data_IF_533992316910
#
_entry.id   IF_533992316910
#
_cell.length_a   1.000
_cell.length_b   1.000
_cell.length_c   1.000
_cell.angle_alpha   90.00
_cell.angle_beta   90.00
_cell.angle_gamma   90.00
#
_symmetry.space_group_name_H-M   'P 1'
#
loop_
_entity.id
_entity.type
_entity.pdbx_description
1 polymer ?
#
# COMPACT_ATOMS: atom_id res chain seq x y z
N UNK A 1 29.63 2.07 3.02
CA UNK A 1 29.42 3.43 2.00
C UNK A 1 29.78 2.73 1.19
N UNK A 2 30.30 1.47 0.36
CA UNK A 2 29.65 0.84 -0.61
C UNK A 2 28.05 0.36 -0.82
N UNK A 3 27.48 -0.19 -0.34
CA UNK A 3 26.32 -0.25 -0.36
C UNK A 3 24.97 0.72 -0.33
N UNK A 4 25.41 1.88 -0.27
CA UNK A 4 24.62 2.99 -0.67
C UNK A 4 24.73 3.80 -2.26
N UNK A 5 26.44 3.73 -2.51
CA UNK A 5 26.37 3.59 -4.14
C UNK A 5 26.18 2.74 -4.75
N UNK A 6 25.77 1.67 -4.36
CA UNK A 6 24.57 0.53 -5.12
C UNK A 6 23.98 0.39 -5.86
N UNK A 7 23.24 1.19 -4.85
CA UNK A 7 21.52 1.81 -4.93
C UNK A 7 21.50 3.19 -5.88
N UNK A 8 22.81 3.53 -6.22
CA UNK A 8 22.26 4.57 -7.18
C UNK A 8 23.21 4.33 -8.44
N UNK A 9 23.96 3.49 -8.26
CA UNK A 9 25.47 2.54 -9.08
C UNK A 9 25.14 1.70 -9.91
N UNK A 10 24.12 1.22 -10.14
CA UNK A 10 23.51 -0.28 -10.95
C UNK A 10 23.85 0.11 -12.44
N UNK A 11 24.84 0.72 -12.83
CA UNK A 11 24.71 0.71 -14.80
C UNK A 11 24.24 -0.60 -15.21
N UNK A 12 22.76 -0.56 -15.38
CA UNK A 12 22.77 -1.40 -16.32
C UNK A 12 23.56 -1.64 -17.72
N UNK A 13 23.68 -2.93 -17.98
CA UNK A 13 24.61 -3.42 -18.68
C UNK A 13 23.66 -3.22 -20.46
N UNK A 14 22.84 -2.41 -20.31
CA UNK A 14 22.03 -2.20 -22.02
C UNK A 14 21.85 -0.59 -21.83
N UNK A 15 21.65 0.61 -22.63
CA UNK A 15 21.98 1.62 -22.70
C UNK A 15 20.88 2.71 -22.52
N UNK A 16 19.65 1.37 -21.79
CA UNK A 16 18.28 2.34 -21.88
C UNK A 16 17.27 1.28 -21.03
N UNK A 17 17.99 0.80 -20.25
CA UNK A 17 16.91 0.40 -18.91
C UNK A 17 17.01 0.60 -17.53
N UNK A 18 17.87 0.98 -17.48
CA UNK A 18 18.27 1.78 -15.91
C UNK A 18 17.17 3.50 -15.51
N UNK A 19 16.88 3.72 -14.63
CA UNK A 19 16.00 4.97 -14.48
C UNK A 19 17.05 6.07 -14.07
N UNK A 20 18.30 5.91 -14.37
CA UNK A 20 19.15 6.87 -13.89
C UNK A 20 19.43 7.64 -12.56
N UNK A 21 18.76 6.52 -11.24
CA UNK A 21 18.83 6.85 -10.21
C UNK A 21 17.76 7.98 -9.86
N UNK A 22 16.79 8.25 -10.46
CA UNK A 22 15.56 8.93 -10.12
C UNK A 22 14.83 8.36 -9.06
N UNK A 23 14.65 8.70 -7.96
CA UNK A 23 13.78 8.24 -6.51
C UNK A 23 12.41 8.48 -7.17
N UNK A 24 11.81 10.11 -7.46
CA UNK A 24 10.12 10.29 -7.82
C UNK A 24 10.65 10.99 -8.95
N UNK A 25 9.22 10.88 -9.21
CA UNK A 25 8.72 11.63 -10.68
C UNK A 25 7.03 12.76 -10.08
N UNK A 26 7.69 13.94 -9.97
CA UNK A 26 5.96 14.49 -9.76
C UNK A 26 5.51 15.15 -10.91
N UNK A 27 4.20 14.45 -11.15
CA UNK A 27 3.62 14.83 -12.10
C UNK A 27 2.59 16.34 -11.95
N UNK A 28 3.20 17.20 -12.91
CA UNK A 28 2.42 18.78 -12.55
C UNK A 28 1.52 19.31 -13.77
N UNK A 29 0.54 19.43 -13.50
CA UNK A 29 -0.39 20.07 -14.24
C UNK A 29 -0.51 21.39 -14.47
N UNK A 30 0.05 21.78 -15.95
CA UNK A 30 0.01 23.91 -16.23
C UNK A 30 -1.61 23.58 -17.16
N UNK A 31 -2.49 24.19 -16.73
CA UNK A 31 -3.79 24.40 -16.97
C UNK A 31 -3.91 25.66 -17.96
N UNK A 32 -3.83 25.64 -19.12
CA UNK A 32 -3.74 27.11 -20.09
C UNK A 32 -4.44 28.28 -19.63
N UNK A 33 -5.39 27.60 -18.66
CA UNK A 33 -6.57 28.97 -18.34
C UNK A 33 -5.67 29.89 -16.95
N UNK A 34 -5.10 28.75 -16.42
CA UNK A 34 -4.69 29.61 -15.16
C UNK A 34 -3.03 29.34 -14.80
N UNK A 35 -2.30 29.91 -16.46
CA UNK A 35 -0.70 29.43 -16.34
C UNK A 35 0.12 30.38 -15.41
N UNK A 36 -0.24 31.68 -15.11
CA UNK A 36 0.51 32.29 -14.56
C UNK A 36 0.54 32.15 -12.67
N UNK A 37 -0.25 31.40 -12.36
CA UNK A 37 -0.89 30.95 -11.09
C UNK A 37 0.06 29.34 -10.90
N UNK A 38 0.29 28.70 -11.96
CA UNK A 38 1.08 27.12 -12.48
C UNK A 38 2.38 27.38 -12.51
N UNK A 39 3.06 28.82 -12.60
CA UNK A 39 4.26 29.07 -12.97
C UNK A 39 4.54 29.40 -11.71
N UNK A 40 3.88 30.38 -10.60
CA UNK A 40 4.53 30.72 -9.61
C UNK A 40 4.04 30.02 -8.67
N UNK A 41 3.45 28.57 -8.79
CA UNK A 41 3.62 27.73 -8.30
C UNK A 41 4.50 26.78 -7.97
N UNK A 42 5.11 26.16 -9.67
CA UNK A 42 5.68 25.17 -9.98
C UNK A 42 7.43 26.20 -9.12
N UNK A 43 7.48 27.23 -9.63
CA UNK A 43 8.86 27.91 -8.56
C UNK A 43 8.99 27.79 -7.30
N UNK A 44 7.57 27.70 -6.06
CA UNK A 44 7.29 27.19 -5.14
C UNK A 44 7.94 25.76 -4.93
N UNK A 45 7.46 25.51 -5.77
CA UNK A 45 7.36 24.07 -5.99
C UNK A 45 9.27 23.41 -5.88
N UNK A 46 10.15 24.00 -7.14
CA UNK A 46 11.14 23.50 -6.88
C UNK A 46 12.37 24.07 -5.51
N UNK A 47 11.83 25.58 -5.57
CA UNK A 47 12.56 25.64 -4.29
C UNK A 47 12.22 25.20 -3.06
N UNK A 48 11.14 24.54 -2.61
CA UNK A 48 10.58 23.77 -1.58
C UNK A 48 11.67 22.23 -1.42
N UNK A 49 11.85 21.58 -2.75
CA UNK A 49 12.57 20.35 -3.01
C UNK A 49 14.08 20.93 -2.71
N UNK A 50 14.67 21.92 -2.94
CA UNK A 50 16.23 22.19 -3.23
C UNK A 50 16.37 22.47 -1.92
N UNK A 51 15.21 22.85 -0.97
CA UNK A 51 15.52 23.33 0.93
C UNK A 51 15.56 22.17 1.57
N UNK A 52 14.99 21.04 0.49
CA UNK A 52 15.23 19.63 1.72
C UNK A 52 16.32 18.75 1.12
N UNK A 53 17.48 19.20 0.56
CA UNK A 53 18.36 18.38 -0.28
C UNK A 53 17.71 17.27 -1.54
N UNK A 54 16.84 17.72 -2.10
CA UNK A 54 16.76 16.99 -3.40
C UNK A 54 17.14 17.79 -4.92
N UNK A 55 17.39 17.12 -5.68
CA UNK A 55 17.64 17.86 -7.00
C UNK A 55 16.73 17.27 -8.11
N UNK A 56 16.44 18.20 -8.28
CA UNK A 56 15.53 18.06 -9.66
C UNK A 56 15.73 18.73 -10.97
N UNK A 57 15.51 17.48 -11.83
CA UNK A 57 15.08 17.74 -12.76
C UNK A 57 13.94 17.89 -14.13
N UNK A 58 14.08 18.92 -14.58
CA UNK A 58 12.48 18.83 -15.35
C UNK A 58 12.38 18.29 -16.76
N UNK A 59 10.91 17.48 -17.09
CA UNK A 59 11.16 17.16 -19.02
C UNK A 59 9.89 17.41 -19.15
N UNK A 60 9.39 17.40 -20.26
CA UNK A 60 8.15 17.39 -20.73
C UNK A 60 7.45 16.25 -20.66
N UNK A 61 6.23 15.97 -20.02
CA UNK A 61 5.30 15.50 -20.10
C UNK A 61 4.50 15.21 -21.32
N UNK A 62 3.12 14.38 -20.89
CA UNK A 62 1.82 14.85 -21.49
C UNK A 62 1.78 16.50 -21.85
N UNK A 63 0.70 16.83 -23.31
CA UNK A 63 0.20 18.41 -23.32
C UNK A 63 -0.27 19.12 -22.13
N UNK A 64 0.05 19.98 -21.60
CA UNK A 64 0.05 20.46 -20.76
C UNK A 64 0.17 19.81 -19.20
N UNK A 65 1.28 19.46 -19.47
CA UNK A 65 2.06 18.83 -18.25
C UNK A 65 3.37 18.85 -18.04
N UNK A 66 3.97 19.06 -17.02
CA UNK A 66 5.81 18.66 -16.86
C UNK A 66 5.83 17.71 -15.75
N UNK A 67 6.60 16.85 -16.01
CA UNK A 67 7.40 16.04 -15.01
C UNK A 67 8.92 16.22 -14.47
N UNK A 68 8.42 16.32 -12.62
CA UNK A 68 9.79 17.33 -12.00
C UNK A 68 10.32 15.46 -11.70
N UNK A 69 11.40 15.24 -12.28
CA UNK A 69 12.72 14.17 -11.81
C UNK A 69 13.05 14.70 -10.18
N UNK A 70 12.98 13.64 -9.28
CA UNK A 70 13.27 13.90 -8.24
C UNK A 70 14.46 13.29 -7.69
N UNK A 71 15.10 12.90 -6.70
CA UNK A 71 17.03 12.44 -6.69
C UNK A 71 17.36 13.02 -5.21
N UNK A 72 17.98 12.40 -4.09
CA UNK A 72 18.63 12.51 -2.91
C UNK A 72 19.72 13.34 -3.63
N UNK A 73 20.29 14.82 -3.26
CA UNK A 73 21.42 15.36 -3.55
C UNK A 73 22.78 14.47 -3.39
N UNK A 74 22.92 14.08 -2.07
CA UNK A 74 24.01 13.65 -1.42
C UNK A 74 23.78 12.54 -0.57
N UNK A 75 24.54 11.49 -0.98
CA UNK A 75 24.27 10.09 -0.31
C UNK A 75 24.55 10.20 1.52
N UNK A 76 25.84 11.10 1.71
CA UNK A 76 25.88 11.08 2.81
C UNK A 76 24.64 11.97 3.78
N UNK A 77 23.76 13.04 3.17
CA UNK A 77 22.58 13.31 3.91
C UNK A 77 21.52 12.33 3.68
N UNK A 78 21.25 11.49 2.55
CA UNK A 78 20.52 9.98 2.68
C UNK A 78 21.04 9.07 4.13
N UNK A 79 22.01 9.37 3.96
CA UNK A 79 22.84 8.02 5.53
C UNK A 79 22.68 8.82 7.05
N UNK A 80 22.24 9.79 6.68
CA UNK A 80 22.08 10.72 8.57
C UNK A 80 20.51 10.76 8.20
N UNK A 81 19.44 11.04 6.90
CA UNK A 81 18.59 10.64 7.42
C UNK A 81 17.64 8.90 7.50
N UNK A 82 18.79 8.28 7.30
CA UNK A 82 18.01 6.72 7.28
C UNK A 82 18.75 6.86 8.79
N UNK A 83 19.72 7.15 9.35
CA UNK A 83 19.73 6.73 10.90
C UNK A 83 19.11 7.25 11.81
N UNK A 84 18.58 8.52 11.46
CA UNK A 84 17.37 9.65 12.31
C UNK A 84 16.01 8.62 11.99
N UNK A 85 15.98 8.16 11.02
CA UNK A 85 14.89 7.50 11.10
C UNK A 85 14.89 6.06 11.95
N UNK A 86 15.72 5.11 11.91
CA UNK A 86 16.14 4.40 12.36
C UNK A 86 15.75 4.41 13.97
N UNK A 87 16.50 5.62 14.06
CA UNK A 87 16.72 5.84 15.38
C UNK A 87 15.33 6.53 16.14
N UNK A 88 14.69 7.08 15.54
CA UNK A 88 12.79 7.61 15.76
C UNK A 88 11.91 6.06 15.70
N UNK A 89 12.17 5.43 14.97
CA UNK A 89 11.43 4.39 15.02
C UNK A 89 11.77 3.10 16.54
N UNK A 90 13.08 3.51 16.43
CA UNK A 90 13.44 2.41 18.07
C UNK A 90 13.13 3.29 19.23
N UNK A 91 13.48 4.70 19.08
CA UNK A 91 12.75 5.27 20.23
C UNK A 91 10.87 5.04 20.88
N UNK A 92 10.45 5.35 19.71
CA UNK A 92 9.21 4.73 19.46
C UNK A 92 8.60 3.45 19.75
N UNK A 93 9.20 2.12 19.92
CA UNK A 93 9.26 0.83 19.92
C UNK A 93 9.08 0.16 19.09
N UNK A 94 9.57 0.74 17.64
CA UNK A 94 8.79 -0.33 16.54
C UNK A 94 10.14 -1.46 16.62
N UNK A 95 10.80 -1.12 16.50
CA UNK A 95 12.58 -1.72 15.81
C UNK A 95 12.62 -2.20 17.56
N UNK A 96 13.22 -3.85 17.14
CA UNK A 96 14.15 -4.40 18.80
C UNK A 96 15.14 -3.93 18.97
N UNK A 97 16.03 -3.40 18.23
CA UNK A 97 17.82 -3.23 18.27
C UNK A 97 17.92 -1.68 17.55
N UNK A 98 18.23 -1.19 18.49
CA UNK A 98 18.58 -0.12 18.60
C UNK A 98 19.81 0.41 17.31
N UNK A 99 19.84 1.29 16.39
CA UNK A 99 21.38 1.43 15.61
C UNK A 99 22.68 1.67 16.31
N UNK A 100 23.65 1.51 16.26
CA UNK A 100 24.81 1.72 17.02
C UNK A 100 25.52 3.41 16.61
N UNK A 101 26.01 4.12 17.71
CA UNK A 101 26.28 5.27 17.90
C UNK A 101 27.38 5.58 16.29
N UNK A 102 27.85 5.05 15.75
CA UNK A 102 28.48 5.11 14.51
C UNK A 102 27.51 4.93 13.53
N UNK A 103 27.28 5.94 12.86
CA UNK A 103 26.49 6.23 11.43
C UNK A 103 26.97 4.74 10.44
N UNK A 104 28.23 5.30 10.46
CA UNK A 104 29.12 4.46 9.18
C UNK A 104 29.06 3.56 9.70
N UNK A 105 29.10 2.46 11.10
CA UNK A 105 28.64 1.26 11.31
C UNK A 105 27.12 0.51 11.36
N UNK A 106 26.66 1.42 11.46
CA UNK A 106 24.76 1.10 11.78
C UNK A 106 24.74 1.06 10.09
N UNK A 107 25.01 1.87 9.23
CA UNK A 107 24.68 1.09 7.90
C UNK A 107 25.80 0.23 6.93
N UNK A 108 26.57 -0.13 7.62
CA UNK A 108 27.19 -1.79 7.07
C UNK A 108 26.35 -2.53 7.78
N UNK A 109 26.18 -2.64 8.64
CA UNK A 109 25.33 -3.72 9.36
C UNK A 109 24.25 -4.15 9.20
N UNK A 110 23.75 -3.24 9.33
CA UNK A 110 22.01 -3.50 8.05
C UNK A 110 21.95 -2.27 6.92
N UNK A 111 22.41 -3.07 5.59
CA UNK A 111 22.07 -2.10 4.41
C UNK A 111 20.71 -1.63 4.03
N UNK A 112 21.02 -0.58 3.70
CA UNK A 112 19.63 0.21 3.21
C UNK A 112 19.08 -0.36 2.13
N UNK A 113 17.72 -0.63 2.31
CA UNK A 113 17.01 -1.04 1.40
C UNK A 113 16.00 -0.04 0.24
N UNK A 114 15.54 -0.95 -0.74
CA UNK A 114 15.13 0.63 -1.80
C UNK A 114 14.10 0.75 -1.68
N UNK A 115 13.23 0.15 -0.93
CA UNK A 115 11.74 0.63 0.24
C UNK A 115 12.56 1.35 1.14
N UNK A 116 13.60 1.27 1.92
CA UNK A 116 13.68 2.47 3.14
C UNK A 116 13.81 3.53 2.58
N UNK A 117 14.55 3.22 1.50
CA UNK A 117 15.36 5.15 0.66
C UNK A 117 13.69 5.34 -0.02
N UNK A 118 13.11 4.82 -0.73
CA UNK A 118 11.82 5.37 -1.05
C UNK A 118 11.32 6.22 -0.13
N UNK A 119 10.92 5.62 0.77
CA UNK A 119 10.10 5.82 1.99
C UNK A 119 10.52 7.09 2.52
N UNK A 120 11.71 6.86 3.16
CA UNK A 120 12.25 8.22 3.38
C UNK A 120 12.52 9.46 2.90
N UNK A 121 12.95 9.72 1.46
CA UNK A 121 12.56 10.19 0.01
C UNK A 121 11.12 10.62 0.21
N UNK A 122 9.98 10.12 0.13
CA UNK A 122 8.84 10.47 0.32
C UNK A 122 8.33 10.86 1.29
N UNK A 123 8.43 10.49 2.38
CA UNK A 123 8.88 11.75 3.81
C UNK A 123 9.26 12.69 3.89
N UNK A 124 10.28 12.92 3.26
CA UNK A 124 10.98 14.32 2.49
C UNK A 124 10.07 15.17 2.01
N UNK A 125 9.42 14.34 1.07
CA UNK A 125 8.48 15.42 0.05
C UNK A 125 7.32 15.83 0.96
N UNK A 126 6.80 15.18 1.73
CA UNK A 126 5.12 15.36 2.38
C UNK A 126 5.14 15.84 3.85
N UNK A 127 6.48 15.62 4.65
CA UNK A 127 6.34 15.83 5.78
C UNK A 127 5.94 17.53 5.38
N UNK A 128 5.56 18.31 6.64
CA UNK A 128 5.24 19.63 6.47
C UNK A 128 6.79 20.05 6.68
N UNK A 129 6.82 21.08 6.25
CA UNK A 129 7.95 22.38 6.38
C UNK A 129 8.56 22.23 8.23
N UNK A 130 7.87 22.46 8.95
CA UNK A 130 8.00 22.73 10.44
C UNK A 130 8.53 21.30 10.87
N UNK A 131 8.44 20.02 10.35
CA UNK A 131 8.88 18.82 10.63
C UNK A 131 10.58 18.80 9.58
N UNK A 132 10.77 19.28 9.10
CA UNK A 132 12.00 19.26 8.53
C UNK A 132 11.54 18.44 6.75
N UNK A 133 10.38 18.47 6.27
CA UNK A 133 10.12 18.04 4.34
C UNK A 133 9.59 19.41 3.91
N UNK A 134 9.15 19.27 2.55
CA UNK A 134 8.96 20.20 1.74
C UNK A 134 7.25 20.21 1.74
N UNK A 135 6.61 19.58 2.52
CA UNK A 135 4.99 20.24 2.82
C UNK A 135 4.50 19.92 1.38
N UNK A 136 4.87 19.20 0.65
CA UNK A 136 3.95 18.97 -0.82
C UNK A 136 2.97 17.91 -0.78
N UNK A 137 2.05 17.94 -1.02
CA UNK A 137 0.72 17.32 -0.57
C UNK A 137 -0.58 17.55 -1.55
N UNK A 138 -0.82 16.81 -2.44
CA UNK A 138 -1.69 16.52 -3.38
C UNK A 138 -3.45 17.49 -2.79
N UNK A 139 -3.77 16.77 -1.18
CA UNK A 139 -4.68 17.91 -0.52
C UNK A 139 -4.66 19.02 0.11
N UNK A 140 -3.51 19.28 -0.04
CA UNK A 140 -3.25 20.77 0.37
C UNK A 140 -3.80 21.75 -0.93
N UNK A 141 -4.75 22.51 -0.95
CA UNK A 141 -4.44 23.74 -1.36
C UNK A 141 -3.73 24.46 -2.44
N UNK A 142 -2.65 24.67 -1.47
CA UNK A 142 -1.00 25.42 -2.15
C UNK A 142 -0.98 24.03 -3.16
N UNK A 143 -1.05 23.28 -3.40
CA UNK A 143 -0.06 22.32 -4.54
C UNK A 143 -1.34 21.69 -5.38
N UNK A 144 -2.64 22.68 -5.43
CA UNK A 144 -3.33 22.19 -6.33
C UNK A 144 -3.00 21.62 -8.14
N UNK A 145 -1.58 21.98 -8.60
CA UNK A 145 -1.67 21.63 -9.70
C UNK A 145 -0.68 20.49 -9.71
N UNK A 146 -0.21 20.14 -8.38
CA UNK A 146 0.41 18.33 -8.52
C UNK A 146 -0.47 17.66 -8.76
N UNK A 147 -0.71 16.67 -9.58
CA UNK A 147 -1.33 15.62 -9.77
C UNK A 147 -0.94 14.42 -8.82
N UNK A 148 0.17 14.09 -9.44
CA UNK A 148 0.47 12.55 -8.91
C UNK A 148 2.16 12.92 -8.75
N UNK A 149 2.96 11.60 -7.30
CA UNK A 149 3.78 11.53 -6.83
C UNK A 149 4.02 9.91 -6.75
N UNK A 150 4.99 9.29 -7.57
CA UNK A 150 5.50 8.32 -7.62
C UNK A 150 6.64 7.62 -8.33
N UNK A 151 7.22 6.56 -7.72
CA UNK A 151 8.42 5.63 -7.50
C UNK A 151 8.59 5.41 -9.12
N UNK A 152 9.58 5.25 -9.51
CA UNK A 152 9.27 4.80 -11.44
C UNK A 152 9.78 2.98 -10.90
N UNK A 153 9.83 2.04 -11.81
CA UNK A 153 9.98 0.70 -11.39
C UNK A 153 10.65 0.00 -12.27
N UNK A 154 11.30 -0.80 -11.39
CA UNK A 154 12.81 -1.29 -11.78
C UNK A 154 12.26 -2.57 -13.13
N UNK A 155 12.78 -2.13 -14.53
CA UNK A 155 11.69 -3.23 -15.26
C UNK A 155 12.70 -4.38 -15.81
N UNK A 156 14.27 -4.25 -15.44
CA UNK A 156 15.05 -5.65 -15.24
C UNK A 156 14.57 -6.40 -14.41
N UNK A 157 13.97 -5.92 -12.94
CA UNK A 157 13.90 -6.31 -11.61
C UNK A 157 11.90 -7.39 -11.58
N UNK A 158 11.55 -6.40 -12.51
CA UNK A 158 10.05 -7.32 -12.90
C UNK A 158 10.16 -8.24 -13.56
N UNK A 159 10.81 -8.26 -14.79
CA UNK A 159 11.18 -9.12 -15.87
C UNK A 159 11.68 -10.73 -14.74
N UNK A 160 12.90 -10.55 -13.97
CA UNK A 160 13.61 -11.52 -13.83
C UNK A 160 12.32 -11.87 -12.73
N UNK A 161 12.10 -11.19 -11.98
CA UNK A 161 10.67 -11.75 -10.62
C UNK A 161 9.92 -12.00 -11.44
N UNK A 162 9.16 -12.16 -12.52
CA UNK A 162 7.81 -12.81 -12.79
C UNK A 162 8.50 -14.32 -13.50
N UNK A 163 9.85 -14.27 -14.56
CA UNK A 163 10.26 -15.30 -14.82
C UNK A 163 10.59 -16.50 -13.56
N UNK A 164 11.04 -15.84 -12.74
CA UNK A 164 11.67 -16.74 -11.21
C UNK A 164 10.60 -17.40 -10.71
N UNK A 165 9.46 -16.26 -10.54
CA UNK A 165 7.83 -16.86 -9.75
C UNK A 165 7.54 -17.72 -10.97
N UNK A 166 7.14 -17.87 -12.13
CA UNK A 166 6.42 -18.60 -12.92
C UNK A 166 6.87 -20.15 -12.74
N UNK A 167 7.98 -20.09 -12.50
CA UNK A 167 9.01 -21.51 -12.28
C UNK A 167 8.42 -21.92 -11.29
N UNK A 168 8.40 -21.54 -10.37
CA UNK A 168 8.08 -22.15 -8.59
C UNK A 168 6.66 -22.36 -7.91
N UNK A 169 6.70 -23.57 -7.64
CA UNK A 169 5.34 -24.22 -7.15
C UNK A 169 4.89 -23.35 -5.66
N UNK A 170 5.41 -23.08 -5.03
CA UNK A 170 5.34 -22.43 -3.67
C UNK A 170 7.20 -21.47 -3.50
N UNK A 171 6.48 -20.22 -3.34
CA UNK A 171 7.35 -19.21 -2.66
C UNK A 171 8.14 -19.47 -1.65
N UNK A 172 8.98 -18.64 -1.82
CA UNK A 172 10.49 -19.16 -0.29
C UNK A 172 10.34 -17.47 0.50
N UNK A 173 11.07 -17.95 1.50
CA UNK A 173 10.72 -16.81 2.42
C UNK A 173 12.17 -15.99 1.79
N UNK A 174 12.95 -16.01 1.38
CA UNK A 174 13.60 -15.50 0.66
C UNK A 174 12.97 -14.58 -0.52
N UNK A 175 11.89 -14.97 -1.39
CA UNK A 175 11.48 -14.25 -2.14
C UNK A 175 10.28 -13.00 -1.68
N UNK A 176 10.19 -13.37 -0.49
CA UNK A 176 9.11 -12.60 0.24
C UNK A 176 9.89 -11.02 0.75
N UNK A 177 11.44 -11.47 1.42
CA UNK A 177 12.32 -10.67 1.74
C UNK A 177 12.72 -10.00 0.33
N UNK A 178 12.89 -10.39 -0.78
CA UNK A 178 13.25 -9.79 -2.14
C UNK A 178 11.88 -8.33 -2.31
N UNK A 179 10.91 -8.69 -2.34
CA UNK A 179 9.40 -8.09 -2.50
C UNK A 179 9.37 -7.30 -1.24
N UNK A 180 9.92 -7.28 0.10
CA UNK A 180 9.92 -6.56 1.06
C UNK A 180 11.19 -5.20 0.58
N UNK A 181 12.20 -6.02 0.43
CA UNK A 181 13.44 -4.64 -0.17
C UNK A 181 12.56 -3.90 -1.19
N UNK A 182 11.61 -4.34 -2.14
CA UNK A 182 12.31 -3.35 -3.31
C UNK A 182 10.70 -2.36 -3.25
N UNK A 183 9.32 -3.15 -2.54
CA UNK A 183 7.90 -2.89 -2.51
C UNK A 183 7.63 -2.43 -1.52
N UNK A 184 8.16 -3.10 0.13
CA UNK A 184 7.77 -2.56 1.08
C UNK A 184 6.85 -3.33 1.60
N UNK A 185 7.03 -3.66 2.73
CA UNK A 185 6.33 -4.35 4.30
C UNK A 185 5.01 -4.34 3.57
N UNK A 186 4.02 -3.66 3.43
CA UNK A 186 2.62 -3.93 2.60
C UNK A 186 2.63 -4.33 2.01
N UNK A 187 2.88 -4.31 1.08
CA UNK A 187 3.11 -5.38 -0.28
C UNK A 187 3.90 -6.85 -0.36
N UNK A 188 4.38 -6.75 0.49
CA UNK A 188 4.62 -8.23 1.51
C UNK A 188 4.19 -9.12 2.29
N UNK A 189 3.46 -8.21 3.17
CA UNK A 189 2.39 -8.72 4.01
C UNK A 189 1.27 -9.52 3.06
N UNK A 190 0.80 -8.78 2.01
CA UNK A 190 -0.32 -9.35 0.91
C UNK A 190 0.41 -10.74 0.71
N UNK A 191 1.45 -10.47 0.00
CA UNK A 191 1.70 -11.57 -0.62
C UNK A 191 2.25 -13.05 0.24
N UNK A 192 2.62 -13.05 1.57
CA UNK A 192 3.14 -13.65 2.98
C UNK A 192 1.65 -14.18 3.34
N UNK A 193 0.86 -13.33 3.56
CA UNK A 193 -0.82 -14.11 3.52
C UNK A 193 -1.43 -14.92 2.64
N UNK A 194 -1.40 -14.55 1.24
CA UNK A 194 -1.61 -15.16 -0.06
C UNK A 194 -0.90 -16.43 -0.02
N UNK A 195 0.51 -16.35 0.19
CA UNK A 195 1.15 -17.75 0.41
C UNK A 195 0.61 -18.99 1.49
N UNK A 196 0.50 -18.16 2.25
CA UNK A 196 0.11 -18.86 4.06
C UNK A 196 -1.55 -19.83 3.63
N UNK A 197 -2.37 -18.65 2.98
CA UNK A 197 -3.67 -18.95 3.06
C UNK A 197 -3.64 -20.02 1.69
N UNK A 198 -3.20 -19.95 0.61
CA UNK A 198 -3.06 -20.84 -0.85
C UNK A 198 -2.38 -22.59 0.09
N UNK A 199 -1.49 -22.36 0.99
CA UNK A 199 -1.16 -23.67 1.60
C UNK A 199 -2.15 -24.16 2.45
N UNK A 200 -2.65 -23.61 3.44
CA UNK A 200 -3.83 -23.70 3.74
C UNK A 200 -5.01 -24.01 3.59
N UNK A 201 -4.88 -23.59 2.25
CA UNK A 201 -6.71 -24.19 1.62
C UNK A 201 -6.32 -25.64 0.63
N UNK A 202 -4.98 -26.10 0.60
CA UNK A 202 -5.57 -27.34 0.55
C UNK A 202 -5.61 -28.14 1.11
N UNK A 203 -6.02 -27.43 3.27
CA UNK A 203 -6.65 -28.80 3.42
C UNK A 203 -7.72 -28.92 3.76
N UNK A 204 -8.87 -28.20 3.45
CA UNK A 204 -10.36 -28.12 2.80
C UNK A 204 -10.38 -28.27 1.78
N UNK A 205 -9.88 -28.24 0.71
CA UNK A 205 -9.71 -28.58 -0.50
C UNK A 205 -9.54 -30.38 -0.89
N UNK A 206 -8.75 -30.66 -0.06
CA UNK A 206 -8.18 -32.52 0.33
C UNK A 206 -10.05 -33.15 0.91
N UNK A 207 -10.13 -32.17 2.15
CA UNK A 207 -10.95 -32.72 2.98
C UNK A 207 -12.48 -32.44 1.96
N UNK A 208 -12.94 -31.69 0.83
CA UNK A 208 -13.84 -31.17 0.44
C UNK A 208 -13.97 -32.00 -0.89
N UNK A 209 -13.06 -32.53 -1.20
CA UNK A 209 -12.50 -33.70 -2.44
C UNK A 209 -13.39 -34.94 -1.72
N UNK A 210 -12.39 -35.61 -0.65
CA UNK A 210 -13.46 -36.80 -0.07
C UNK A 210 -14.52 -36.61 0.25
N UNK A 211 -15.23 -35.54 1.21
CA UNK A 211 -16.61 -35.60 1.25
C UNK A 211 -17.28 -35.36 -0.04
N UNK A 212 -17.03 -34.62 -1.27
CA UNK A 212 -17.57 -34.70 -2.59
C UNK A 212 -17.68 -36.39 -3.25
N UNK A 213 -16.52 -37.00 -2.94
CA UNK A 213 -16.15 -38.31 -3.11
C UNK A 213 -17.09 -39.81 -2.71
N UNK A 214 -17.50 -39.61 -1.25
CA UNK A 214 -18.10 -40.14 -0.27
C UNK A 214 -19.26 -39.91 0.06
N UNK A 215 -19.16 -38.64 0.57
CA UNK A 215 -20.26 -38.69 2.01
C UNK A 215 -21.76 -37.67 0.92
N UNK A 216 -21.58 -37.47 -0.19
CA UNK A 216 -22.33 -36.35 -0.99
C UNK A 216 -22.44 -35.07 -0.61
N UNK A 217 -23.76 -34.43 -0.68
CA UNK A 217 -23.73 -33.21 -1.16
C UNK A 217 -24.36 -33.15 0.28
N UNK A 218 -24.21 -31.21 1.18
CA UNK A 218 -24.76 -31.19 2.60
C UNK A 218 -23.81 -32.45 3.74
N UNK A 219 -22.92 -32.66 3.68
CA UNK A 219 -22.51 -33.63 4.78
C UNK A 219 -22.08 -32.47 5.65
N UNK A 220 -22.94 -32.89 7.18
CA UNK A 220 -22.24 -32.09 8.33
C UNK A 220 -20.89 -32.67 8.54
N UNK A 221 -19.91 -33.69 8.35
CA UNK A 221 -18.62 -33.60 8.46
C UNK A 221 -17.58 -32.43 7.83
N UNK A 222 -18.05 -32.43 6.67
CA UNK A 222 -17.34 -31.02 6.11
C UNK A 222 -17.53 -30.03 6.60
N UNK A 223 -18.96 -29.22 6.75
CA UNK A 223 -18.93 -28.48 7.87
C UNK A 223 -18.43 -27.86 8.79
N UNK A 224 -18.05 -28.93 9.76
CA UNK A 224 -17.15 -29.14 11.29
C UNK A 224 -15.90 -28.71 10.60
N UNK A 225 -15.20 -29.79 10.18
CA UNK A 225 -13.87 -29.85 9.29
C UNK A 225 -13.97 -28.31 8.55
N UNK A 226 -14.42 -27.83 8.24
CA UNK A 226 -14.34 -26.41 7.36
C UNK A 226 -14.91 -25.42 8.60
N UNK A 227 -15.31 -25.53 9.31
CA UNK A 227 -15.89 -24.45 10.56
C UNK A 227 -13.80 -24.61 11.59
N UNK A 228 -13.20 -25.66 12.14
CA UNK A 228 -12.30 -25.72 12.56
C UNK A 228 -11.23 -25.47 11.78
N UNK A 229 -10.56 -25.76 10.20
CA UNK A 229 -10.48 -25.29 9.61
C UNK A 229 -9.90 -23.56 9.73
N UNK A 230 -10.96 -22.91 9.92
CA UNK A 230 -11.27 -21.52 9.49
C UNK A 230 -10.68 -20.85 10.66
N UNK A 231 -11.06 -21.74 12.12
CA UNK A 231 -10.23 -21.14 13.43
C UNK A 231 -8.75 -21.15 13.51
N UNK A 232 -8.43 -22.48 12.92
CA UNK A 232 -7.18 -22.87 13.26
C UNK A 232 -6.14 -22.23 12.04
N UNK A 233 -6.53 -21.64 10.75
CA UNK A 233 -6.21 -20.68 9.93
C UNK A 233 -5.93 -19.36 10.32
N UNK A 234 -7.35 -18.83 11.22
CA UNK A 234 -7.08 -17.33 11.54
C UNK A 234 -6.18 -16.98 12.55
N UNK A 235 -6.05 -18.05 13.67
CA UNK A 235 -5.18 -18.21 14.81
C UNK A 235 -3.82 -18.00 14.28
N UNK A 236 -3.18 -19.15 13.11
CA UNK A 236 -1.84 -19.05 12.71
C UNK A 236 -1.92 -17.97 12.31
N UNK A 237 -2.62 -17.27 11.67
CA UNK A 237 -2.17 -15.95 11.07
C UNK A 237 -2.15 -14.81 11.77
N UNK A 238 -2.47 -14.74 12.98
CA UNK A 238 -2.96 -13.89 13.88
C UNK A 238 -1.30 -14.04 14.37
N UNK A 239 -0.97 -14.87 14.63
CA UNK A 239 0.86 -15.84 15.45
C UNK A 239 1.75 -14.74 14.68
N UNK A 240 1.59 -15.41 13.02
CA UNK A 240 2.43 -15.24 11.69
C UNK A 240 2.62 -13.99 11.63
N UNK A 241 1.25 -12.87 11.74
CA UNK A 241 1.77 -11.61 11.31
C UNK A 241 2.04 -10.90 12.25
N UNK A 242 2.54 -11.60 13.94
CA UNK A 242 3.11 -10.79 14.85
C UNK A 242 4.72 -11.35 14.85
N UNK A 243 5.24 -12.34 14.02
CA UNK A 243 6.37 -12.86 13.91
C UNK A 243 6.88 -11.99 12.39
N UNK A 244 6.10 -11.71 11.67
CA UNK A 244 6.79 -10.97 10.62
C UNK A 244 6.81 -9.55 10.84
N UNK A 245 6.01 -9.09 11.52
CA UNK A 245 5.78 -7.26 12.14
C UNK A 245 7.34 -7.52 12.94
N UNK A 246 7.64 -8.77 14.15
CA UNK A 246 8.79 -8.23 14.84
C UNK A 246 10.03 -7.99 13.94
N UNK A 247 10.01 -9.67 12.71
CA UNK A 247 10.94 -9.86 12.07
C UNK A 247 11.80 -8.70 10.95
N UNK A 248 10.54 -8.10 10.69
CA UNK A 248 10.73 -6.86 9.60
C UNK A 248 10.97 -5.58 10.22
N UNK A 249 10.70 -5.67 11.86
CA UNK A 249 10.55 -4.25 12.49
C UNK A 249 9.72 -3.17 12.28
N UNK A 250 8.05 -3.95 12.18
CA UNK A 250 7.45 -2.68 11.67
C UNK A 250 6.14 -2.81 12.85
N UNK A 251 6.69 -3.85 13.64
CA UNK A 251 6.00 -3.84 15.16
C UNK A 251 5.21 -2.72 15.34
N UNK A 252 4.09 -2.26 15.79
CA UNK A 252 3.60 -1.10 16.25
C UNK A 252 3.40 0.00 15.84
N UNK A 253 3.63 -0.01 14.17
CA UNK A 253 3.71 0.90 13.27
C UNK A 253 2.92 2.04 13.12
N UNK A 254 1.72 1.47 13.59
CA UNK A 254 -0.09 2.23 13.15
C UNK A 254 0.11 3.43 14.13
N UNK A 255 0.75 3.51 15.26
CA UNK A 255 1.04 4.68 15.70
C UNK A 255 1.93 6.05 15.49
N UNK A 256 2.47 6.11 14.61
CA UNK A 256 3.77 6.69 14.36
C UNK A 256 3.47 6.97 12.43
N UNK A 257 2.25 6.41 11.91
CA UNK A 257 1.88 7.24 10.79
C UNK A 257 1.63 8.77 10.60
N UNK A 258 2.41 9.01 10.11
CA UNK A 258 1.70 10.80 9.83
C UNK A 258 0.78 11.30 9.97
N UNK A 259 0.03 12.29 10.20
CA UNK A 259 -1.31 12.51 10.15
C UNK A 259 -1.65 13.02 9.16
N UNK A 260 -3.02 12.85 8.97
CA UNK A 260 -3.68 13.26 7.43
C UNK A 260 -3.83 14.58 7.99
N UNK A 261 -3.40 15.69 6.25
CA UNK A 261 -3.45 16.83 6.39
C UNK A 261 -4.90 17.62 6.44
N UNK A 262 -5.72 16.94 5.77
CA UNK A 262 -7.36 17.57 5.99
C UNK A 262 -7.45 17.00 7.45
N UNK A 263 -7.19 16.35 8.66
CA UNK A 263 -7.62 15.87 10.05
C UNK A 263 -8.02 17.72 10.39
N UNK A 264 -9.33 16.97 10.74
CA UNK A 264 -10.06 18.35 11.82
C UNK A 264 -9.64 17.90 13.22
N UNK A 265 -9.07 19.05 14.17
CA UNK A 265 -9.12 18.98 15.51
C UNK A 265 -9.44 19.66 16.67
N UNK A 266 -9.77 19.69 17.42
CA UNK A 266 -10.46 20.59 18.37
C UNK A 266 -9.52 21.41 19.53
N UNK A 267 -8.74 20.41 19.59
CA UNK A 267 -7.41 20.93 20.88
C UNK A 267 -6.44 20.28 20.50
N UNK A 268 -5.31 20.69 21.23
CA UNK A 268 -3.96 20.31 20.80
C UNK A 268 -3.89 20.06 22.56
N UNK A 269 -3.16 18.35 22.89
CA UNK A 269 -2.46 18.46 24.03
C UNK A 269 -1.35 17.36 23.66
N UNK A 270 -0.21 17.59 24.60
CA UNK A 270 0.58 16.91 25.01
C UNK A 270 0.39 15.08 25.06
N UNK A 271 1.51 14.80 24.37
CA UNK A 271 1.15 13.24 24.26
C UNK A 271 1.20 12.70 25.62
N UNK A 272 1.00 11.45 26.43
CA UNK A 272 1.33 11.22 27.15
C UNK A 272 2.61 10.34 27.40
N UNK A 273 2.88 9.53 26.25
CA UNK A 273 4.32 9.00 26.24
C UNK A 273 5.37 9.40 25.67
N UNK A 274 5.08 10.71 24.22
CA UNK A 274 6.68 11.21 24.19
C UNK A 274 6.39 13.32 24.61
N UNK A 275 5.49 13.17 25.04
CA UNK A 275 5.77 14.78 25.77
C UNK A 275 5.20 15.91 23.90
N UNK A 276 4.95 15.51 23.43
CA UNK A 276 4.95 16.22 21.91
C UNK A 276 3.94 16.54 21.80
N UNK A 277 3.39 17.99 21.41
CA UNK A 277 2.25 18.67 21.26
C UNK A 277 1.55 17.61 19.98
N UNK A 278 0.67 17.21 20.47
CA UNK A 278 -0.56 16.38 19.07
C UNK A 278 -1.98 17.04 18.88
N UNK A 279 -2.75 17.03 18.15
CA UNK A 279 -3.61 17.68 17.94
C UNK A 279 -4.56 16.44 17.83
N UNK A 280 -5.80 16.65 19.18
CA UNK A 280 -6.40 15.90 19.16
C UNK A 280 -7.77 15.98 18.90
N UNK A 281 -8.59 14.87 18.34
CA UNK A 281 -10.16 14.55 18.63
C UNK A 281 -10.89 13.97 19.49
N UNK A 282 -12.17 14.21 20.35
CA UNK A 282 -12.66 13.65 21.17
C UNK A 282 -13.10 12.20 21.15
N UNK A 283 -12.64 11.20 21.49
CA UNK A 283 -13.51 10.07 21.68
C UNK A 283 -14.95 9.89 21.62
N UNK A 284 -15.44 10.67 22.41
CA UNK A 284 -17.01 10.43 22.35
C UNK A 284 -17.00 10.88 20.95
N UNK A 285 -16.96 11.74 20.16
CA UNK A 285 -17.91 12.78 19.25
C UNK A 285 -17.28 11.91 18.20
N UNK A 286 -16.16 11.21 17.91
CA UNK A 286 -15.45 10.02 17.07
C UNK A 286 -16.92 9.00 17.11
N UNK A 287 -16.68 8.29 17.75
CA UNK A 287 -18.30 7.33 18.04
C UNK A 287 -19.26 7.59 17.80
N UNK A 288 -20.01 8.90 18.49
CA UNK A 288 -20.91 9.38 18.02
C UNK A 288 -21.38 8.81 16.26
N UNK A 289 -20.23 9.86 15.37
CA UNK A 289 -20.15 9.99 14.05
C UNK A 289 -19.64 8.13 13.26
N UNK A 290 -18.96 7.34 14.15
CA UNK A 290 -19.13 6.39 13.92
C UNK A 290 -20.12 5.34 13.82
N UNK A 291 -21.53 5.91 14.46
CA UNK A 291 -22.80 5.41 15.03
C UNK A 291 -23.74 5.28 13.92
N UNK A 292 -23.22 6.63 13.08
CA UNK A 292 -23.72 6.66 11.73
C UNK A 292 -23.57 5.00 10.47
N UNK A 293 -22.81 4.45 10.65
CA UNK A 293 -22.44 3.67 9.95
C UNK A 293 -23.43 2.32 9.99
N UNK A 294 -23.92 2.54 11.27
CA UNK A 294 -25.17 1.55 11.18
C UNK A 294 -26.23 1.77 10.56
N UNK A 295 -26.76 2.87 10.32
CA UNK A 295 -28.16 3.16 9.58
C UNK A 295 -27.61 3.01 8.32
N UNK A 296 -26.62 3.60 7.95
CA UNK A 296 -25.97 3.02 6.92
C UNK A 296 -25.58 2.45 6.23
N UNK A 297 -25.44 1.00 6.95
CA UNK A 297 -24.90 -0.54 6.65
C UNK A 297 -26.56 -0.51 6.58
N UNK A 298 -27.46 -0.71 6.73
CA UNK A 298 -28.65 -1.38 6.71
C UNK A 298 -29.42 -0.63 5.74
N UNK A 299 -29.14 0.49 5.34
CA UNK A 299 -29.48 1.06 3.88
C UNK A 299 -28.83 0.28 3.02
N UNK A 300 -27.41 -0.17 2.71
CA UNK A 300 -26.82 -0.64 2.05
C UNK A 300 -27.76 -2.48 1.42
N UNK A 301 -27.62 -2.97 2.58
CA UNK A 301 -28.29 -4.20 3.08
C UNK A 301 -29.76 -4.02 2.05
N UNK A 302 -30.16 -3.41 2.38
CA UNK A 302 -31.63 -3.09 2.23
C UNK A 302 -31.91 -2.61 0.14
N UNK A 303 -30.75 -1.83 0.05
CA UNK A 303 -30.83 -1.17 -1.73
C UNK A 303 -30.12 -2.62 -2.45
N UNK A 304 -29.03 -3.16 -2.09
CA UNK A 304 -28.08 -3.79 -2.22
C UNK A 304 -29.04 -5.45 -1.98
N UNK A 305 -29.46 -5.72 -1.68
CA UNK A 305 -30.42 -7.33 -0.97
C UNK A 305 -32.02 -6.96 -1.59
N UNK A 306 -32.20 -5.95 -2.02
CA UNK A 306 -33.16 -6.13 -2.94
C UNK A 306 -33.30 -6.14 -4.12
N UNK A 307 -32.40 -5.53 -4.97
CA UNK A 307 -31.62 -5.52 -5.86
C UNK A 307 -31.36 -6.84 -6.36
N UNK A 308 -31.06 -7.47 -5.52
CA UNK A 308 -30.51 -9.34 -5.62
C UNK A 308 -31.65 -10.21 -5.66
N UNK A 309 -32.38 -9.53 -4.67
CA UNK A 309 -33.65 -10.20 -4.59
C UNK A 309 -34.80 -10.46 -5.78
N UNK A 310 -34.55 -9.31 -6.41
CA UNK A 310 -35.41 -8.88 -7.56
C UNK A 310 -35.25 -9.58 -8.75
N UNK A 311 -33.40 -9.43 -8.82
CA UNK A 311 -32.77 -10.29 -10.51
C UNK A 311 -33.07 -11.42 -9.69
N UNK A 312 -32.65 -12.36 -8.89
CA UNK A 312 -32.83 -13.76 -8.77
C UNK A 312 -34.24 -14.49 -8.59
N UNK A 313 -35.20 -13.53 -8.46
CA UNK A 313 -37.03 -13.77 -8.94
C UNK A 313 -36.98 -13.98 -9.62
N UNK A 314 -36.50 -12.67 -10.91
CA UNK A 314 -36.45 -12.98 -12.09
C UNK A 314 -36.06 -13.92 -12.97
N UNK A 315 -35.04 -14.32 -12.42
CA UNK A 315 -34.69 -15.18 -13.51
C UNK A 315 -35.55 -16.52 -12.36
N UNK A 316 -35.49 -16.78 -11.32
CA UNK A 316 -36.83 -18.32 -11.44
C UNK A 316 -37.97 -18.19 -12.01
N UNK A 317 -39.09 -16.85 -12.23
CA UNK A 317 -39.55 -16.72 -13.27
C UNK A 317 -39.44 -17.04 -14.41
N UNK A 318 -38.56 -16.92 -14.98
CA UNK A 318 -37.90 -17.18 -16.73
C UNK A 318 -37.69 -18.46 -16.42
N UNK A 319 -37.09 -19.56 -15.67
CA UNK A 319 -36.88 -20.58 -15.74
C UNK A 319 -37.63 -21.58 -15.26
N UNK A 320 -38.64 -21.22 -14.16
CA UNK A 320 -39.48 -21.78 -13.86
C UNK A 320 -40.97 -21.70 -14.28
N UNK A 321 -41.26 -20.57 -14.73
CA UNK A 321 -42.48 -20.11 -14.88
C UNK A 321 -43.07 -19.96 -16.07
N UNK A 322 -41.79 -19.25 -17.04
CA UNK A 322 -41.93 -18.76 -18.50
C UNK A 322 -41.88 -19.84 -19.35
N UNK A 323 -43.11 -20.48 -19.87
CA UNK A 323 -43.18 -21.54 -21.11
C UNK A 323 -43.35 -20.99 -22.77
N UNK A 324 -42.86 -19.58 -22.58
CA UNK A 324 -43.14 -19.17 -23.75
C UNK A 324 -41.88 -19.24 -24.72
N UNK A 325 -42.00 -18.83 -26.47
CA UNK A 325 -40.85 -18.86 -27.10
C UNK A 325 -40.37 -17.90 -26.63
N UNK A 326 -38.70 -18.16 -27.03
CA UNK A 326 -37.49 -17.31 -26.44
C UNK A 326 -37.04 -17.52 -25.49
N UNK A 327 -37.35 -18.39 -24.43
CA UNK A 327 -36.88 -18.82 -23.21
C UNK A 327 -35.50 -18.69 -23.06
N UNK A 328 -34.90 -19.06 -23.98
CA UNK A 328 -33.38 -19.44 -24.00
C UNK A 328 -32.64 -18.58 -24.23
N UNK A 329 -33.01 -17.31 -25.23
CA UNK A 329 -32.34 -16.15 -25.14
C UNK A 329 -32.34 -15.18 -23.79
N UNK A 330 -33.70 -15.22 -22.86
CA UNK A 330 -34.31 -14.56 -22.13
C UNK A 330 -33.34 -15.23 -20.55
N UNK A 331 -33.14 -16.44 -20.71
CA UNK A 331 -31.93 -17.05 -19.82
C UNK A 331 -30.53 -16.35 -19.61
N UNK A 332 -29.95 -16.62 -21.10
CA UNK A 332 -28.93 -16.16 -21.57
C UNK A 332 -28.71 -14.23 -21.34
N UNK A 333 -29.50 -13.46 -21.43
CA UNK A 333 -29.87 -12.38 -21.42
C UNK A 333 -29.49 -11.88 -20.20
N UNK A 334 -29.69 -12.50 -18.63
CA UNK A 334 -30.08 -12.55 -17.56
C UNK A 334 -28.85 -12.97 -17.12
N UNK A 335 -28.15 -13.78 -17.35
CA UNK A 335 -26.75 -14.54 -17.00
C UNK A 335 -25.63 -13.76 -17.22
N UNK A 336 -26.20 -12.87 -18.63
CA UNK A 336 -24.83 -11.41 -19.14
C UNK A 336 -25.14 -10.40 -18.23
N UNK A 337 -26.39 -10.14 -18.10
CA UNK A 337 -26.70 -8.52 -17.57
C UNK A 337 -25.91 -8.85 -15.78
N UNK A 338 -26.18 -10.06 -15.17
CA UNK A 338 -25.75 -10.25 -14.07
C UNK A 338 -24.26 -10.74 -13.66
N UNK A 339 -23.47 -11.13 -14.94
CA UNK A 339 -22.18 -10.88 -14.97
C UNK A 339 -21.17 -9.63 -15.19
N UNK A 340 -22.12 -8.58 -15.57
CA UNK A 340 -21.64 -7.48 -15.84
C UNK A 340 -22.14 -6.45 -14.68
N UNK A 341 -22.92 -7.10 -13.77
CA UNK A 341 -23.32 -6.19 -12.41
C UNK A 341 -22.56 -6.30 -11.46
N UNK A 342 -21.75 -7.43 -11.33
CA UNK A 342 -20.66 -8.13 -10.53
C UNK A 342 -19.06 -7.38 -10.82
#
# INVERSE_FOLDING_TARGET
MSGLRQLYGKKGNGAGSDNLGVDYVIHYKVPVKARAEAEAGFLQLIQALTKVGLATEVRNGDPGSLLVFVKIVSIDLLGQQVYRGRLQDWLQGVRASGPSSDIAKALADEPVTEAERLRLVYQLIIRPENDGGAGINQSSAKWKYVADVFPLHDQPFNKDWIQKWSKKWLLDEADLQDIRNKFGERVAFYFAFLKSYFVFLMFPSALGFGAWMLLGQFSSFYALGCGLWSVIFLEYWKKKEVDLAVQWGVRGVSAIQLPRPEFKWDYEAEDTVTGEPVKVYPYKKRLQTQLLQIPFAIACILVLGSLVVVANSLEIFINQVYDGPGKQYLVSLEQHAGATAL
#
